data_IF_383701426091
#
_entry.id   IF_383701426091
#
_cell.length_a   1.000
_cell.length_b   1.000
_cell.length_c   1.000
_cell.angle_alpha   90.00
_cell.angle_beta   90.00
_cell.angle_gamma   90.00
#
_symmetry.space_group_name_H-M   'P 1'
#
loop_
_entity.id
_entity.type
_entity.pdbx_description
1 polymer ?
#
# COMPACT_ATOMS: atom_id res chain seq x y z
N UNK A 1 17.92 -7.20 28.45
CA UNK A 1 17.41 -6.39 27.65
C UNK A 1 16.48 -7.57 26.85
N UNK A 2 14.90 -7.34 26.92
CA UNK A 2 13.91 -7.81 26.70
C UNK A 2 14.18 -7.39 24.87
N UNK A 3 14.10 -8.05 24.41
CA UNK A 3 14.21 -8.06 22.79
C UNK A 3 13.10 -7.96 21.85
N UNK A 4 12.60 -7.19 20.97
CA UNK A 4 11.08 -6.58 20.42
C UNK A 4 11.46 -7.62 18.58
N UNK A 5 11.17 -9.20 18.71
CA UNK A 5 11.56 -9.29 17.55
C UNK A 5 10.03 -9.98 17.06
N UNK A 6 10.02 -10.00 15.60
CA UNK A 6 9.19 -10.27 15.03
C UNK A 6 8.91 -12.00 15.17
N UNK A 7 7.97 -12.71 15.52
CA UNK A 7 7.61 -14.02 15.62
C UNK A 7 8.28 -14.89 14.28
N UNK A 8 9.12 -16.02 14.52
CA UNK A 8 10.12 -16.42 13.41
C UNK A 8 9.72 -17.79 13.21
N UNK A 9 9.14 -18.82 12.27
CA UNK A 9 8.38 -19.47 11.96
C UNK A 9 8.22 -20.03 10.25
N UNK A 10 9.00 -20.88 9.66
CA UNK A 10 9.87 -20.38 8.54
C UNK A 10 9.92 -21.78 7.18
N UNK A 11 8.76 -23.05 7.62
CA UNK A 11 8.71 -23.89 6.42
C UNK A 11 7.77 -23.40 5.37
N UNK A 12 7.10 -21.88 5.48
CA UNK A 12 6.17 -21.35 4.63
C UNK A 12 7.05 -21.33 3.46
N UNK A 13 6.12 -22.11 2.63
CA UNK A 13 7.28 -22.11 1.00
C UNK A 13 6.11 -21.26 0.22
N UNK A 14 6.64 -20.02 -0.17
CA UNK A 14 6.50 -19.39 -1.27
C UNK A 14 7.87 -18.38 -1.95
N UNK A 15 7.97 -18.93 -3.22
CA UNK A 15 8.97 -17.78 -3.73
C UNK A 15 8.92 -16.73 -3.85
N UNK A 16 7.94 -15.89 -4.05
CA UNK A 16 7.61 -14.93 -4.30
C UNK A 16 6.50 -14.48 -3.24
N UNK A 17 6.47 -13.37 -2.83
CA UNK A 17 4.92 -13.30 -1.79
C UNK A 17 3.74 -13.00 -2.64
N UNK A 18 2.99 -13.82 -2.30
CA UNK A 18 1.72 -14.17 -3.17
C UNK A 18 1.21 -12.95 -3.44
N UNK A 19 0.54 -12.72 -5.08
CA UNK A 19 0.10 -11.56 -5.18
C UNK A 19 -1.10 -11.54 -4.72
N UNK A 20 -1.79 -10.30 -4.08
CA UNK A 20 -2.75 -10.29 -2.82
C UNK A 20 -4.39 -10.07 -4.55
N UNK A 21 -4.04 -9.69 -5.24
CA UNK A 21 -4.80 -9.40 -5.90
C UNK A 21 -5.62 -10.81 -6.99
N UNK A 22 -4.39 -12.07 -7.08
CA UNK A 22 -5.25 -12.96 -7.00
C UNK A 22 -5.92 -13.64 -6.19
N UNK A 23 -6.57 -12.66 -4.78
CA UNK A 23 -7.59 -13.04 -3.52
C UNK A 23 -8.97 -12.26 -3.85
N UNK A 24 -8.69 -11.77 -4.41
CA UNK A 24 -9.68 -10.48 -4.90
C UNK A 24 -10.37 -10.71 -6.40
N UNK A 25 -11.79 -10.78 -6.52
CA UNK A 25 -12.23 -11.03 -7.89
C UNK A 25 -12.36 -9.38 -8.80
N UNK A 26 -12.19 -9.77 -10.38
CA UNK A 26 -11.46 -9.25 -11.23
C UNK A 26 -12.23 -7.89 -11.41
N UNK A 27 -13.50 -8.37 -11.16
CA UNK A 27 -14.65 -7.18 -11.24
C UNK A 27 -14.90 -6.27 -9.62
N UNK A 28 -13.74 -6.40 -8.79
CA UNK A 28 -13.83 -6.03 -7.40
C UNK A 28 -13.99 -4.35 -7.16
N UNK A 29 -14.41 -3.59 -6.37
CA UNK A 29 -14.50 -1.86 -6.17
C UNK A 29 -12.97 -2.02 -5.67
N UNK A 30 -12.19 -2.61 -4.69
CA UNK A 30 -11.13 -2.68 -4.24
C UNK A 30 -9.88 -2.78 -5.96
N UNK A 31 -10.24 -3.40 -6.54
CA UNK A 31 -9.46 -3.22 -7.83
C UNK A 31 -9.92 -2.65 -8.65
N UNK A 32 -11.08 -1.76 -8.93
CA UNK A 32 -11.21 -0.29 -9.70
C UNK A 32 -10.34 0.22 -8.90
N UNK A 33 -10.73 0.78 -7.69
CA UNK A 33 -10.12 1.64 -6.84
C UNK A 33 -8.33 2.41 -6.95
N UNK A 34 -7.99 0.98 -6.98
CA UNK A 34 -6.79 0.42 -7.19
C UNK A 34 -6.46 1.01 -8.56
N UNK A 35 -6.88 0.53 -9.71
CA UNK A 35 -6.48 0.46 -11.35
C UNK A 35 -6.21 2.30 -11.57
N UNK A 36 -7.52 2.87 -10.87
CA UNK A 36 -7.60 4.08 -11.49
C UNK A 36 -6.76 5.16 -10.45
N UNK A 37 -6.52 5.17 -9.16
CA UNK A 37 -5.39 5.41 -8.50
C UNK A 37 -4.08 5.34 -9.11
N UNK A 38 -3.82 3.96 -9.51
CA UNK A 38 -2.52 3.30 -10.35
C UNK A 38 -2.56 4.69 -11.52
N UNK A 39 -3.99 4.39 -12.66
CA UNK A 39 -3.22 5.49 -13.74
C UNK A 39 -3.23 7.00 -13.57
N UNK A 40 -4.24 7.32 -12.30
CA UNK A 40 -3.41 8.98 -11.89
C UNK A 40 -2.08 9.46 -11.60
N UNK A 41 -1.47 7.97 -11.25
CA UNK A 41 0.16 8.06 -10.67
C UNK A 41 0.72 7.69 -12.04
N UNK A 42 0.57 6.89 -12.83
CA UNK A 42 1.51 6.58 -13.79
C UNK A 42 1.25 8.00 -14.97
N UNK A 43 0.00 9.17 -14.92
CA UNK A 43 0.50 10.23 -15.50
C UNK A 43 0.72 10.90 -15.19
N UNK A 44 1.31 11.30 -13.88
CA UNK A 44 1.94 11.80 -12.86
C UNK A 44 1.51 12.95 -12.38
N UNK A 45 -0.27 12.86 -12.27
CA UNK A 45 -1.01 13.44 -11.37
C UNK A 45 -0.91 13.94 -10.01
N UNK A 46 -0.06 12.72 -9.49
CA UNK A 46 0.42 12.86 -8.05
C UNK A 46 1.33 12.73 -7.22
N UNK A 47 2.57 13.34 -8.17
CA UNK A 47 3.81 13.54 -7.97
C UNK A 47 3.77 14.76 -6.86
N UNK A 48 2.53 15.87 -7.18
CA UNK A 48 2.65 16.87 -5.79
C UNK A 48 2.83 16.19 -4.38
N UNK A 49 1.80 14.86 -4.39
CA UNK A 49 1.97 14.36 -3.05
C UNK A 49 3.20 13.36 -2.68
N UNK A 50 4.11 13.39 -3.10
CA UNK A 50 5.25 12.50 -2.88
C UNK A 50 6.12 13.52 -1.58
N UNK A 51 6.49 12.91 -0.59
CA UNK A 51 7.17 13.71 0.03
C UNK A 51 8.66 14.04 -0.56
N UNK A 52 9.32 15.50 0.11
CA UNK A 52 10.66 15.32 -0.15
C UNK A 52 11.60 14.26 0.49
N UNK A 53 12.86 13.95 -0.43
CA UNK A 53 13.41 13.14 0.83
C UNK A 53 14.26 14.08 1.93
N UNK A 54 13.41 13.23 3.17
CA UNK A 54 14.34 13.19 4.22
C UNK A 54 15.64 13.02 4.30
N UNK A 55 16.44 14.16 4.66
CA UNK A 55 17.81 13.97 5.18
C UNK A 55 18.33 13.29 6.43
N UNK A 56 17.57 13.42 7.25
CA UNK A 56 17.54 13.01 8.46
C UNK A 56 17.25 11.65 8.52
N UNK A 57 16.85 10.72 8.04
CA UNK A 57 16.57 9.66 8.24
C UNK A 57 15.89 8.73 9.30
N UNK A 58 15.53 9.84 10.22
CA UNK A 58 14.75 10.04 11.78
C UNK A 58 13.79 9.33 11.39
N UNK A 59 13.19 8.08 12.22
CA UNK A 59 11.72 7.17 12.44
C UNK A 59 11.52 6.42 11.65
N UNK A 60 10.23 6.03 11.62
CA UNK A 60 9.60 5.12 10.99
C UNK A 60 9.47 5.56 9.26
N UNK A 61 9.53 4.59 8.11
CA UNK A 61 10.10 5.33 6.76
C UNK A 61 8.07 5.68 6.94
N UNK A 62 7.61 6.48 5.87
CA UNK A 62 6.62 7.01 5.91
C UNK A 62 5.89 6.05 4.87
N UNK A 63 4.86 5.46 5.00
CA UNK A 63 3.51 4.89 4.07
C UNK A 63 3.62 5.35 2.45
N UNK A 64 3.70 4.62 0.95
CA UNK A 64 3.60 5.01 0.30
C UNK A 64 2.43 5.88 0.30
N UNK A 65 2.25 7.39 -0.59
CA UNK A 65 1.36 8.11 -1.17
C UNK A 65 0.11 7.53 -1.86
N UNK A 66 0.15 7.07 -3.08
CA UNK A 66 -0.49 5.79 -3.79
C UNK A 66 -0.98 5.17 -2.71
N UNK A 67 -0.92 4.31 -1.78
CA UNK A 67 -0.92 2.99 -0.87
C UNK A 67 -2.30 3.38 0.18
N UNK A 68 -1.41 4.91 0.59
CA UNK A 68 -2.48 5.81 1.65
C UNK A 68 -3.95 5.96 0.68
N UNK A 69 -3.91 7.08 -0.46
CA UNK A 69 -5.08 6.86 -1.41
C UNK A 69 -5.65 6.30 -1.77
N UNK A 70 -5.62 4.50 -1.90
CA UNK A 70 -6.20 3.64 -2.09
C UNK A 70 -6.96 3.26 -0.78
N UNK A 71 -6.46 3.61 0.34
CA UNK A 71 -7.16 3.57 1.48
C UNK A 71 -8.20 4.21 1.67
N UNK A 72 -8.10 5.56 1.62
CA UNK A 72 -8.53 6.42 1.47
C UNK A 72 -10.01 7.07 0.50
N UNK A 73 -9.77 6.29 -0.53
CA UNK A 73 -10.63 6.46 -1.45
C UNK A 73 -11.53 5.22 -1.55
N UNK A 74 -10.70 4.14 -0.99
CA UNK A 74 -11.86 2.83 -0.63
C UNK A 74 -12.64 3.03 0.66
N UNK A 75 -12.10 3.31 1.69
CA UNK A 75 -12.87 3.78 2.71
C UNK A 75 -14.05 4.90 2.37
N UNK A 76 -13.84 6.40 1.99
CA UNK A 76 -14.80 6.51 1.13
C UNK A 76 -15.66 6.14 0.45
N UNK A 77 -15.69 5.16 -0.68
CA UNK A 77 -16.83 4.19 -1.48
C UNK A 77 -17.48 3.42 -0.60
N UNK A 78 -17.18 2.93 0.49
CA UNK A 78 -18.22 2.45 1.49
C UNK A 78 -18.54 2.89 2.47
N UNK A 79 -18.48 4.23 2.89
CA UNK A 79 -18.69 5.06 3.58
C UNK A 79 -18.39 4.99 4.74
N UNK A 80 -17.11 4.70 4.94
CA UNK A 80 -16.41 4.85 6.29
C UNK A 80 -15.51 6.75 6.61
N UNK A 81 -16.02 7.23 7.49
CA UNK A 81 -16.02 8.87 7.40
C UNK A 81 -15.14 9.24 8.43
#
# INVERSE_FOLDING_TARGET
MTSNFIRYDQDQQHLLPKNVAEWVEDDSLERYVSDVIDHLDNEGRLDPFYPEDRADGRGRPPFHPVMMLKILVFGYCIGVR
#
